data_IF_467544267840
#
_entry.id   IF_467544267840
#
_cell.length_a   1.000
_cell.length_b   1.000
_cell.length_c   1.000
_cell.angle_alpha   90.00
_cell.angle_beta   90.00
_cell.angle_gamma   90.00
#
_symmetry.space_group_name_H-M   'P 1'
#
loop_
_entity.id
_entity.type
_entity.pdbx_description
1 polymer ?
#
# COMPACT_ATOMS: atom_id res chain seq x y z
N UNK A 1 -22.68 12.74 -0.32
CA UNK A 1 -21.32 11.69 0.66
C UNK A 1 -19.81 13.35 0.98
N UNK A 2 -19.52 13.49 -0.26
CA UNK A 2 -18.61 14.37 -0.34
C UNK A 2 -19.13 15.45 0.57
N UNK A 3 -20.34 15.69 0.88
CA UNK A 3 -21.04 16.80 2.16
C UNK A 3 -20.50 16.69 3.33
N UNK A 4 -20.43 14.88 3.79
CA UNK A 4 -20.42 15.05 5.12
C UNK A 4 -18.74 14.95 5.58
N UNK A 5 -18.22 14.39 4.90
CA UNK A 5 -16.39 14.35 4.99
C UNK A 5 -16.06 16.20 4.99
N UNK A 6 -16.65 17.30 3.71
CA UNK A 6 -16.40 18.30 3.63
C UNK A 6 -17.02 19.50 4.75
N UNK A 7 -18.21 18.46 5.28
CA UNK A 7 -19.12 19.98 6.68
C UNK A 7 -18.58 19.29 7.81
N UNK A 8 -17.24 17.80 7.98
CA UNK A 8 -16.51 17.61 9.10
C UNK A 8 -15.58 18.49 9.25
N UNK A 9 -14.96 18.80 8.15
CA UNK A 9 -13.96 19.57 7.85
C UNK A 9 -14.29 21.05 7.86
N UNK A 10 -15.34 21.58 8.01
CA UNK A 10 -16.12 22.78 7.91
C UNK A 10 -16.33 23.41 9.78
N UNK A 11 -16.58 22.58 10.24
CA UNK A 11 -17.02 22.89 11.84
C UNK A 11 -15.83 22.93 12.82
N UNK A 12 -15.73 23.75 13.45
CA UNK A 12 -15.42 24.50 14.67
C UNK A 12 -14.51 23.90 15.22
N UNK A 13 -12.99 23.83 15.87
CA UNK A 13 -12.04 24.03 16.72
C UNK A 13 -11.91 22.33 17.35
N UNK A 14 -12.07 21.60 16.47
CA UNK A 14 -11.39 19.88 16.70
C UNK A 14 -11.17 19.82 15.44
N UNK A 15 -9.67 19.76 15.06
CA UNK A 15 -9.01 19.10 13.93
C UNK A 15 -10.33 17.73 13.95
N UNK A 16 -10.64 17.23 13.28
CA UNK A 16 -11.76 15.85 13.20
C UNK A 16 -10.42 15.23 12.83
N UNK A 17 -9.45 13.97 13.47
CA UNK A 17 -9.03 13.07 13.12
C UNK A 17 -9.79 12.10 12.03
N UNK A 18 -8.88 12.04 10.65
CA UNK A 18 -9.44 11.14 9.79
C UNK A 18 -9.76 9.52 10.14
N UNK A 19 -10.71 9.01 10.03
CA UNK A 19 -10.95 7.28 10.30
C UNK A 19 -9.15 6.94 9.83
N UNK A 20 -8.46 6.66 10.82
CA UNK A 20 -7.38 5.43 10.45
C UNK A 20 -7.50 4.18 11.27
N UNK A 21 -7.16 3.52 10.34
CA UNK A 21 -7.31 1.64 10.89
C UNK A 21 -6.38 0.86 11.47
N UNK A 22 -4.81 1.39 11.22
CA UNK A 22 -3.56 0.87 11.54
C UNK A 22 -2.52 1.24 10.56
N UNK A 23 -1.35 0.80 11.80
CA UNK A 23 0.15 0.98 11.18
C UNK A 23 0.83 -0.01 11.08
N UNK A 24 1.22 -0.36 10.28
CA UNK A 24 1.84 -1.36 9.78
C UNK A 24 3.62 -0.82 9.54
N UNK A 25 4.67 -1.37 10.19
CA UNK A 25 6.13 -1.06 10.22
C UNK A 25 6.24 -1.92 9.92
N UNK A 26 7.32 -1.29 8.27
CA UNK A 26 7.92 -2.18 7.27
C UNK A 26 9.12 -1.37 6.67
N UNK A 27 10.21 -1.94 6.23
CA UNK A 27 11.31 -0.94 5.71
C UNK A 27 11.04 -0.36 4.19
N UNK A 28 11.65 0.77 4.06
CA UNK A 28 11.73 1.62 2.93
C UNK A 28 10.61 1.68 1.88
N UNK A 29 9.47 2.23 2.58
CA UNK A 29 8.55 2.62 1.45
C UNK A 29 7.30 2.69 1.93
N UNK A 30 6.56 3.67 1.61
CA UNK A 30 5.31 4.36 2.02
C UNK A 30 3.88 3.56 1.02
N UNK A 31 3.25 3.06 1.71
CA UNK A 31 1.83 2.74 0.88
C UNK A 31 1.06 3.16 1.32
N UNK A 32 -0.01 3.86 1.04
CA UNK A 32 -1.55 4.02 1.78
C UNK A 32 -2.45 3.59 0.79
N UNK A 33 -3.51 2.75 1.62
CA UNK A 33 -4.51 2.28 1.57
C UNK A 33 -5.59 2.95 2.04
N UNK A 34 -6.71 3.69 1.09
CA UNK A 34 -7.75 4.20 1.12
C UNK A 34 -9.14 3.39 0.93
N UNK A 35 -9.89 2.74 1.54
CA UNK A 35 -11.37 1.60 1.42
C UNK A 35 -12.51 2.61 1.65
N UNK A 36 -13.39 2.49 0.83
CA UNK A 36 -14.12 2.85 1.04
C UNK A 36 -15.74 1.89 1.02
N UNK A 37 -16.29 1.79 0.44
CA UNK A 37 -17.43 0.39 0.80
C UNK A 37 -17.30 -0.41 -0.33
N UNK A 38 -17.65 0.19 -1.57
CA UNK A 38 -17.20 -0.56 -3.08
C UNK A 38 -15.53 -0.23 -3.61
N UNK A 39 -14.90 0.76 -3.08
CA UNK A 39 -13.77 1.22 -3.81
C UNK A 39 -12.70 0.63 -3.05
N UNK A 40 -11.47 0.37 -3.31
CA UNK A 40 -10.28 0.45 -2.96
C UNK A 40 -8.97 1.48 -3.48
N UNK A 41 -8.71 2.31 -3.32
CA UNK A 41 -7.33 2.90 -3.79
C UNK A 41 -6.18 2.58 -3.00
N UNK A 42 -4.79 2.37 -4.37
CA UNK A 42 -3.42 2.19 -3.16
C UNK A 42 -2.87 3.36 -4.18
N UNK A 43 -1.60 3.87 -3.07
CA UNK A 43 -1.03 4.41 -3.59
C UNK A 43 0.22 4.57 -2.94
N UNK A 44 1.77 4.36 -3.44
CA UNK A 44 2.90 4.36 -3.14
C UNK A 44 4.20 5.15 -3.97
N UNK A 45 4.67 5.11 -3.23
CA UNK A 45 6.10 5.94 -3.18
C UNK A 45 6.65 4.83 -4.22
N UNK A 46 7.93 5.65 -5.38
CA UNK A 46 8.53 4.64 -6.25
C UNK A 46 9.95 4.50 -6.28
N UNK A 47 10.45 5.04 -4.85
CA UNK A 47 11.83 4.99 -4.55
C UNK A 47 12.05 3.35 -4.32
N UNK A 48 13.25 2.76 -5.15
CA UNK A 48 13.95 1.21 -4.37
C UNK A 48 15.37 2.05 -3.91
N UNK A 49 15.87 1.42 -3.21
CA UNK A 49 17.02 1.49 -2.23
C UNK A 49 18.09 0.31 -3.15
N UNK A 50 19.45 0.28 -3.60
CA UNK A 50 20.43 -1.08 -3.90
C UNK A 50 21.62 -0.48 -3.44
N UNK A 51 22.18 -1.42 -2.86
CA UNK A 51 23.43 -1.14 -1.58
C UNK A 51 24.56 -0.60 -2.84
N UNK A 52 24.73 -1.14 -4.11
CA UNK A 52 25.66 -0.99 -4.68
C UNK A 52 25.73 0.09 -5.70
N UNK A 53 24.41 0.23 -6.32
CA UNK A 53 24.51 0.99 -7.48
C UNK A 53 23.65 2.34 -7.07
N UNK A 54 23.12 2.77 -6.01
CA UNK A 54 22.70 4.12 -5.51
C UNK A 54 21.23 4.03 -5.54
N UNK A 55 20.03 5.00 -5.70
CA UNK A 55 19.15 4.68 -5.76
C UNK A 55 18.23 4.97 -7.38
N UNK A 56 17.03 3.65 -7.14
CA UNK A 56 16.17 4.26 -8.14
C UNK A 56 15.14 4.49 -7.97
N UNK A 57 14.89 5.68 -8.88
CA UNK A 57 13.36 6.39 -8.33
C UNK A 57 12.02 6.10 -8.81
N UNK A 58 12.62 5.04 -9.34
CA UNK A 58 10.97 4.44 -10.78
C UNK A 58 10.94 3.31 -10.40
N UNK A 59 10.84 2.74 -9.35
CA UNK A 59 10.55 0.80 -9.27
C UNK A 59 9.06 1.02 -8.77
N UNK A 60 8.00 0.10 -9.92
CA UNK A 60 6.69 -0.16 -9.32
C UNK A 60 6.26 -1.08 -8.27
N UNK A 61 5.96 -0.35 -7.22
CA UNK A 61 5.31 -1.21 -6.55
C UNK A 61 4.06 -1.68 -6.54
N UNK A 62 3.83 -1.28 -7.31
CA UNK A 62 2.18 -1.63 -7.47
C UNK A 62 1.66 -1.89 -8.69
N UNK A 63 0.88 -3.40 -8.53
CA UNK A 63 0.34 -4.17 -9.54
C UNK A 63 -0.95 -4.30 -9.52
N UNK A 64 -1.92 -4.93 -10.93
CA UNK A 64 -2.90 -5.98 -11.02
C UNK A 64 -2.47 -7.24 -11.38
N UNK A 65 -2.81 -8.02 -10.21
CA UNK A 65 -1.86 -9.68 -10.69
C UNK A 65 -2.85 -10.36 -11.15
N UNK A 66 -3.70 -10.04 -10.87
CA UNK A 66 -5.34 -10.28 -11.78
C UNK A 66 -6.13 -9.99 -11.61
N UNK A 67 -7.17 -10.01 -12.88
CA UNK A 67 -8.66 -9.26 -12.59
C UNK A 67 -9.32 -9.06 -10.84
N UNK A 68 -9.30 -7.99 -10.68
CA UNK A 68 -10.02 -7.39 -9.12
C UNK A 68 -9.34 -8.10 -8.19
N UNK A 69 -7.68 -7.80 -8.56
CA UNK A 69 -6.84 -7.98 -7.57
C UNK A 69 -5.66 -6.85 -7.62
N UNK A 70 -5.52 -5.88 -6.50
CA UNK A 70 -4.72 -4.87 -6.67
C UNK A 70 -3.09 -5.40 -5.44
N UNK A 71 -2.47 -5.27 -5.96
CA UNK A 71 -0.88 -5.48 -5.14
C UNK A 71 -0.21 -4.22 -4.72
N UNK A 72 0.02 -4.34 -3.39
CA UNK A 72 1.52 -3.17 -3.13
C UNK A 72 2.30 -3.97 -2.58
N UNK A 73 3.81 -3.23 -2.42
CA UNK A 73 5.20 -4.50 -2.00
C UNK A 73 5.67 -2.96 -1.20
N UNK A 74 6.32 -3.90 -0.01
CA UNK A 74 7.38 -2.78 0.25
C UNK A 74 8.67 -3.89 0.92
N UNK A 75 9.74 -3.17 1.12
CA UNK A 75 11.53 -4.02 1.42
C UNK A 75 11.87 -4.58 0.38
N UNK A 76 12.31 -5.63 0.08
CA UNK A 76 12.63 -6.17 -1.10
C UNK A 76 12.07 -6.57 -2.00
N UNK A 77 11.75 -5.57 -3.22
CA UNK A 77 10.86 -5.61 -3.88
C UNK A 77 11.37 -6.73 -5.70
N UNK A 78 12.58 -6.25 -5.46
CA UNK A 78 13.17 -6.96 -6.30
C UNK A 78 14.80 -7.65 -6.43
N UNK A 79 15.26 -7.86 -7.13
CA UNK A 79 16.70 -8.22 -7.40
C UNK A 79 16.93 -8.44 -8.90
N UNK A 80 17.68 -8.32 -9.29
CA UNK A 80 18.50 -8.96 -10.69
C UNK A 80 16.94 -8.74 -11.52
N UNK A 81 16.98 -10.12 -12.05
CA UNK A 81 16.02 -10.44 -13.36
C UNK A 81 14.32 -10.64 -12.49
N UNK A 82 14.59 -10.66 -10.98
CA UNK A 82 13.01 -10.95 -10.88
C UNK A 82 12.31 -9.40 -9.71
N UNK A 83 11.18 -9.52 -9.98
CA UNK A 83 10.11 -8.91 -9.66
C UNK A 83 9.71 -9.07 -8.08
N UNK A 84 8.92 -8.99 -6.94
CA UNK A 84 7.75 -9.19 -6.08
C UNK A 84 6.04 -9.02 -6.76
N UNK A 85 6.31 -8.08 -7.96
CA UNK A 85 4.63 -7.70 -8.94
C UNK A 85 4.72 -9.22 -9.77
N UNK A 86 5.93 -9.45 -10.16
CA UNK A 86 5.49 -10.62 -11.37
C UNK A 86 5.53 -11.99 -10.95
N UNK A 87 6.09 -12.33 -9.22
CA UNK A 87 5.78 -13.87 -8.09
C UNK A 87 4.33 -13.33 -8.35
N UNK A 88 3.94 -12.43 -7.96
CA UNK A 88 2.36 -11.73 -7.70
C UNK A 88 1.29 -12.82 -8.80
N UNK A 89 1.72 -11.44 -9.81
CA UNK A 89 1.07 -12.18 -11.25
C UNK A 89 1.18 -13.67 -11.46
N UNK A 90 2.04 -14.35 -11.32
CA UNK A 90 2.07 -15.53 -11.54
C UNK A 90 1.32 -16.35 -10.52
N UNK A 91 1.31 -16.44 -9.19
CA UNK A 91 0.70 -17.20 -8.01
C UNK A 91 -0.81 -16.93 -8.75
N UNK A 92 -1.02 -15.62 -8.67
CA UNK A 92 -2.50 -14.85 -8.72
C UNK A 92 -3.24 -15.65 -10.01
N UNK A 93 -2.39 -15.60 -11.26
CA UNK A 93 -2.96 -16.55 -12.37
C UNK A 93 -3.12 -17.97 -12.26
N UNK A 94 -2.57 -18.70 -11.56
CA UNK A 94 -2.66 -19.45 -10.98
C UNK A 94 -3.87 -20.45 -10.14
N UNK A 95 -4.10 -19.13 -9.23
CA UNK A 95 -5.36 -19.48 -8.09
C UNK A 95 -6.41 -18.73 -8.31
N UNK A 96 -6.66 -17.35 -9.00
CA UNK A 96 -7.59 -17.06 -9.51
C UNK A 96 -8.33 -17.06 -10.60
N UNK A 97 -7.12 -17.59 -11.24
CA UNK A 97 -8.22 -18.04 -13.01
C UNK A 97 -8.64 -16.66 -13.77
N UNK A 98 -9.94 -17.34 -14.09
CA UNK A 98 -11.06 -16.57 -14.78
C UNK A 98 -12.30 -15.87 -13.20
N UNK A 99 -12.39 -16.76 -12.35
CA UNK A 99 -12.91 -15.95 -11.20
C UNK A 99 -12.81 -14.64 -11.36
N UNK A 100 -14.34 -13.96 -11.35
CA UNK A 100 -14.28 -12.78 -11.15
C UNK A 100 -14.49 -12.03 -9.85
N UNK A 101 -15.07 -13.11 -8.84
CA UNK A 101 -14.87 -12.59 -7.29
C UNK A 101 -13.96 -13.14 -6.20
N UNK A 102 -13.36 -12.62 -5.62
CA UNK A 102 -12.37 -12.92 -4.74
C UNK A 102 -13.09 -13.13 -3.10
N UNK A 103 -13.32 -14.00 -2.73
CA UNK A 103 -13.31 -14.46 -1.57
C UNK A 103 -12.31 -14.12 -0.39
N UNK A 104 -12.33 -13.96 0.59
CA UNK A 104 -11.30 -13.35 1.59
C UNK A 104 -10.59 -14.88 1.36
N UNK A 105 -11.02 -16.24 1.98
CA UNK A 105 -10.07 -17.22 1.56
C UNK A 105 -9.04 -17.38 0.06
N UNK A 106 -9.65 -17.30 -1.20
CA UNK A 106 -8.66 -17.01 -2.06
C UNK A 106 -8.38 -15.86 -2.24
N UNK A 107 -8.22 -14.56 -1.80
CA UNK A 107 -7.26 -13.39 -2.03
C UNK A 107 -6.17 -14.35 -0.28
N UNK A 108 -6.35 -14.85 0.39
CA UNK A 108 -5.16 -15.54 1.37
C UNK A 108 -4.77 -16.48 0.61
N UNK A 109 -5.19 -17.48 0.24
CA UNK A 109 -4.39 -18.38 -0.63
C UNK A 109 -3.59 -17.74 -1.81
N UNK A 110 -3.58 -16.33 -2.25
CA UNK A 110 -2.61 -15.90 -3.41
C UNK A 110 -1.81 -15.05 -2.59
N UNK A 111 -1.99 -14.27 -1.17
CA UNK A 111 -0.80 -13.77 -0.27
C UNK A 111 -0.22 -15.03 0.27
N UNK A 112 -0.23 -15.90 0.55
CA UNK A 112 0.26 -17.48 1.18
C UNK A 112 0.92 -17.63 0.08
N UNK A 113 0.71 -17.71 -1.30
CA UNK A 113 1.38 -18.59 -1.79
C UNK A 113 2.42 -17.31 -2.52
N UNK A 114 2.51 -16.20 -2.44
CA UNK A 114 3.15 -15.07 -2.67
C UNK A 114 4.38 -14.70 -1.41
N UNK A 115 3.87 -15.45 -0.67
CA UNK A 115 4.88 -15.38 0.42
C UNK A 115 5.72 -16.27 0.98
N UNK A 116 5.50 -17.55 0.22
CA UNK A 116 6.17 -18.55 0.28
C UNK A 116 7.38 -18.58 -1.20
N UNK A 117 6.37 -18.28 -2.25
CA UNK A 117 7.75 -17.59 -3.61
C UNK A 117 8.60 -16.79 -3.18
N UNK A 118 8.32 -15.46 -2.37
CA UNK A 118 9.68 -14.72 -2.00
C UNK A 118 10.42 -15.16 -1.19
N UNK A 119 9.81 -15.68 -0.01
CA UNK A 119 10.72 -16.60 1.21
C UNK A 119 11.67 -17.50 0.15
N UNK A 120 11.01 -18.39 -0.68
CA UNK A 120 12.04 -19.37 -1.92
C UNK A 120 13.37 -18.47 -2.26
N UNK A 121 12.60 -17.50 -2.78
CA UNK A 121 13.51 -16.52 -3.65
C UNK A 121 14.66 -15.72 -3.08
N UNK A 122 13.95 -15.33 -1.75
CA UNK A 122 14.90 -14.58 -0.70
C UNK A 122 16.20 -15.30 -0.29
N UNK A 123 16.05 -16.44 0.02
CA UNK A 123 16.91 -17.88 0.40
C UNK A 123 17.86 -17.80 -0.84
N UNK A 124 17.87 -17.67 -1.53
CA UNK A 124 18.85 -18.04 -3.00
C UNK A 124 20.03 -16.65 -3.23
N UNK A 125 19.68 -15.04 -2.62
CA UNK A 125 19.83 -13.93 -2.58
C UNK A 125 21.40 -14.06 -1.28
N UNK A 126 22.41 -13.57 -1.98
CA UNK A 126 23.50 -13.56 -1.21
C UNK A 126 23.11 -12.39 0.61
N UNK A 127 23.96 -12.72 1.42
CA UNK A 127 23.82 -12.36 2.58
C UNK A 127 23.84 -10.75 2.92
N UNK A 128 24.33 -9.97 1.97
CA UNK A 128 24.57 -8.76 1.66
C UNK A 128 23.60 -8.33 1.31
N UNK A 129 22.69 -9.03 0.28
CA UNK A 129 21.30 -8.38 -0.22
C UNK A 129 20.38 -8.26 0.88
N UNK A 130 20.33 -9.32 1.42
CA UNK A 130 19.56 -10.00 2.45
C UNK A 130 19.44 -8.65 3.97
N UNK A 131 20.46 -7.84 4.27
CA UNK A 131 20.59 -7.34 5.36
C UNK A 131 20.41 -6.11 5.40
N UNK A 132 20.41 -5.32 3.70
CA UNK A 132 19.85 -4.09 3.90
C UNK A 132 18.30 -3.57 4.09
N UNK A 133 18.08 -4.38 4.23
CA UNK A 133 16.15 -4.35 4.61
C UNK A 133 15.69 -3.48 6.14
N UNK A 134 16.12 -2.64 6.56
CA UNK A 134 16.15 -2.24 7.83
C UNK A 134 15.08 -2.16 8.62
N UNK A 135 13.93 -2.88 8.60
CA UNK A 135 13.12 -3.29 8.84
C UNK A 135 12.69 -5.18 9.94
N UNK A 136 11.70 -5.10 10.59
CA UNK A 136 11.65 -6.54 11.05
C UNK A 136 11.41 -7.78 9.87
N UNK A 137 10.72 -7.22 8.77
CA UNK A 137 10.22 -7.88 7.82
C UNK A 137 11.22 -7.53 6.49
N UNK A 138 11.89 -8.39 5.69
CA UNK A 138 12.82 -8.25 4.24
C UNK A 138 11.88 -7.78 3.57
N UNK A 139 10.53 -8.67 3.46
CA UNK A 139 9.48 -7.97 2.37
C UNK A 139 8.01 -8.01 2.51
N UNK A 140 7.27 -6.91 2.66
CA UNK A 140 5.94 -7.36 2.61
C UNK A 140 5.32 -7.15 1.73
N UNK A 141 3.62 -7.33 1.36
CA UNK A 141 2.65 -7.51 0.65
C UNK A 141 1.53 -6.85 1.15
N UNK A 142 0.70 -6.07 0.81
CA UNK A 142 -0.53 -6.08 0.67
C UNK A 142 -1.48 -6.46 -1.03
N UNK A 143 -2.15 -7.46 -0.30
CA UNK A 143 -3.01 -8.01 -1.54
C UNK A 143 -4.86 -7.88 -1.04
N UNK A 144 -5.47 -6.34 -2.32
CA UNK A 144 -6.56 -6.08 -1.66
C UNK A 144 -7.49 -6.52 -3.14
N UNK A 145 -8.66 -6.71 -2.79
CA UNK A 145 -9.86 -6.59 -4.08
C UNK A 145 -11.19 -7.09 -3.48
N UNK A 146 -11.88 -6.97 -4.32
CA UNK A 146 -13.55 -6.77 -3.74
C UNK A 146 -14.40 -8.57 -4.30
N UNK A 147 -14.96 -8.57 -3.08
CA UNK A 147 -16.06 -9.56 -3.15
C UNK A 147 -16.94 -9.77 -4.02
N UNK A 148 -17.98 -10.79 -3.83
CA UNK A 148 -19.45 -10.82 -4.75
C UNK A 148 -20.15 -9.66 -3.98
N UNK A 149 -20.23 -9.33 -2.96
CA UNK A 149 -21.27 -7.71 -2.20
C UNK A 149 -20.74 -6.78 -2.54
N UNK A 150 -19.30 -6.42 -3.25
CA UNK A 150 -18.28 -5.68 -3.17
C UNK A 150 -17.76 -4.92 -2.09
N UNK A 151 -17.72 -6.06 -1.47
CA UNK A 151 -16.83 -5.79 0.35
C UNK A 151 -15.38 -5.92 -0.10
N UNK A 152 -15.01 -4.84 0.63
CA UNK A 152 -13.17 -4.30 0.64
C UNK A 152 -13.30 -6.08 1.54
N UNK A 153 -12.01 -6.70 0.94
CA UNK A 153 -10.89 -8.13 1.31
C UNK A 153 -9.58 -7.48 1.27
N UNK A 154 -8.75 -6.87 2.37
CA UNK A 154 -7.13 -6.73 2.60
C UNK A 154 -6.90 -7.86 2.86
N UNK A 155 -5.77 -8.69 2.80
CA UNK A 155 -4.46 -9.31 3.05
C UNK A 155 -3.29 -8.81 2.70
N UNK A 156 -2.66 -9.00 4.06
CA UNK A 156 -1.23 -8.64 4.50
C UNK A 156 -0.28 -9.77 4.40
N UNK A 157 0.47 -9.78 3.64
CA UNK A 157 1.43 -10.88 3.53
C UNK A 157 3.02 -10.77 3.52
N UNK A 158 3.63 -11.26 4.92
CA UNK A 158 5.18 -10.83 4.95
C UNK A 158 6.38 -12.29 5.11
N UNK A 159 7.58 -11.84 4.53
CA UNK A 159 8.57 -12.45 4.89
C UNK A 159 8.89 -12.15 5.76
N UNK A 160 10.03 -12.34 7.09
CA UNK A 160 10.58 -12.24 7.81
C UNK A 160 11.85 -13.40 7.94
N UNK A 161 12.91 -12.53 9.31
CA UNK A 161 14.25 -13.45 9.43
C UNK A 161 13.20 -14.59 10.89
N UNK A 162 13.37 -15.82 10.59
CA UNK A 162 13.17 -16.54 12.12
C UNK A 162 14.00 -16.27 13.65
N UNK A 163 13.57 -16.50 14.44
CA UNK A 163 14.12 -15.87 15.57
C UNK A 163 15.52 -16.63 15.87
N UNK A 164 15.50 -17.57 15.42
CA UNK A 164 16.49 -18.73 15.79
C UNK A 164 17.95 -18.55 14.72
N UNK A 165 17.67 -17.60 14.29
CA UNK A 165 19.28 -16.96 12.98
C UNK A 165 18.96 -17.85 11.93
N UNK A 166 18.09 -19.13 11.45
CA UNK A 166 18.26 -19.55 10.14
C UNK A 166 16.98 -19.59 9.88
N UNK A 167 16.79 -19.39 8.63
CA UNK A 167 15.22 -19.41 8.25
C UNK A 167 14.42 -17.87 7.57
N UNK A 168 13.50 -18.26 6.84
CA UNK A 168 12.61 -17.51 6.79
C UNK A 168 11.18 -18.05 6.94
N UNK A 169 10.23 -17.38 7.84
CA UNK A 169 9.05 -17.41 8.10
C UNK A 169 8.17 -16.31 6.86
N UNK A 170 6.84 -16.97 6.44
CA UNK A 170 6.54 -16.64 5.59
C UNK A 170 4.77 -16.05 6.71
N UNK A 171 4.16 -15.28 6.40
CA UNK A 171 3.08 -15.21 7.38
C UNK A 171 2.30 -13.93 6.78
N UNK A 172 0.97 -14.73 6.57
CA UNK A 172 -0.24 -13.51 6.06
C UNK A 172 -1.38 -13.47 7.31
N UNK A 173 -1.71 -12.42 7.32
CA UNK A 173 -2.73 -11.56 8.02
C UNK A 173 -4.26 -11.26 7.02
N UNK A 174 -5.24 -11.52 7.86
CA UNK A 174 -6.33 -10.89 6.59
C UNK A 174 -6.59 -9.43 7.88
N UNK A 175 -6.08 -8.19 7.04
CA UNK A 175 -6.80 -7.08 8.04
C UNK A 175 -7.82 -7.02 7.84
N UNK A 176 -8.85 -6.55 9.10
CA UNK A 176 -10.46 -6.79 9.26
C UNK A 176 -10.56 -5.25 8.75
N UNK A 177 -11.47 -5.17 8.00
CA UNK A 177 -12.27 -3.23 7.79
C UNK A 177 -13.36 -3.82 8.96
N UNK A 178 -13.32 -3.18 9.85
CA UNK A 178 -15.04 -2.32 10.20
C UNK A 178 -15.37 -2.15 9.50
N UNK A 179 -16.84 -2.88 9.05
CA UNK A 179 -17.66 -2.47 8.26
C UNK A 179 -17.60 -0.85 7.94
N UNK A 180 -16.99 -0.28 6.36
CA UNK A 180 -16.74 0.90 6.08
C UNK A 180 -17.96 1.51 5.73
N UNK A 181 -18.51 2.14 6.70
CA UNK A 181 -20.01 2.94 6.18
C UNK A 181 -19.34 3.44 5.19
N UNK A 182 -20.30 5.02 4.82
CA UNK A 182 -19.72 5.98 3.92
C UNK A 182 -18.54 6.60 4.31
N UNK A 183 -17.82 6.36 5.21
CA UNK A 183 -16.59 6.56 5.37
C UNK A 183 -14.95 6.13 4.86
N UNK A 184 -14.37 7.34 4.29
CA UNK A 184 -13.39 6.16 3.62
C UNK A 184 -12.29 5.71 4.27
N UNK A 185 -11.82 4.97 4.79
CA UNK A 185 -10.94 4.34 5.85
C UNK A 185 -9.84 4.17 5.30
N UNK A 186 -8.56 4.49 6.14
CA UNK A 186 -7.05 4.87 5.70
C UNK A 186 -6.66 4.05 6.37
N UNK A 187 -5.37 2.66 5.81
CA UNK A 187 -4.14 2.41 6.62
C UNK A 187 -2.70 2.78 5.38
N UNK A 188 -1.71 2.80 6.06
CA UNK A 188 -0.47 3.11 6.11
C UNK A 188 0.35 2.01 6.05
N UNK A 189 1.48 1.77 5.59
CA UNK A 189 2.22 0.45 5.97
C UNK A 189 3.58 1.11 5.16
N UNK A 190 4.68 0.39 5.53
CA UNK A 190 5.96 0.68 5.36
C UNK A 190 6.46 1.51 6.32
N UNK A 191 7.07 2.97 5.82
CA UNK A 191 7.17 3.89 7.12
C UNK A 191 5.93 4.76 6.83
N UNK A 192 5.08 4.41 8.22
CA UNK A 192 3.92 4.83 8.16
C UNK A 192 3.74 6.33 9.03
N UNK A 193 4.53 6.94 9.69
CA UNK A 193 4.63 7.84 10.83
C UNK A 193 3.98 9.00 10.70
N UNK A 194 5.01 9.46 9.16
CA UNK A 194 4.04 10.88 8.83
C UNK A 194 2.56 10.90 8.09
N UNK A 195 2.35 9.82 7.69
CA UNK A 195 1.25 9.71 7.26
C UNK A 195 -0.19 9.70 8.18
N UNK A 196 0.12 9.18 9.41
CA UNK A 196 -0.30 8.86 10.62
C UNK A 196 -0.45 10.05 11.62
N UNK A 197 0.85 11.02 11.59
CA UNK A 197 0.55 12.31 11.86
C UNK A 197 -0.28 13.57 11.44
N UNK A 198 -0.66 13.32 9.94
CA UNK A 198 -1.32 14.11 8.97
C UNK A 198 -3.05 13.49 9.02
N UNK A 199 -3.24 12.02 8.82
CA UNK A 199 -4.55 11.32 9.29
C UNK A 199 -4.76 11.94 10.94
N UNK A 200 -4.39 11.98 11.60
CA UNK A 200 -4.36 12.30 12.92
C UNK A 200 -4.23 13.67 13.44
N UNK A 201 -3.90 14.39 12.64
CA UNK A 201 -3.80 15.87 13.16
C UNK A 201 -3.32 16.19 14.56
N UNK A 202 -2.08 15.55 14.38
CA UNK A 202 -1.69 15.70 16.00
C UNK A 202 -0.21 16.96 16.02
N UNK A 203 0.01 17.07 14.84
CA UNK A 203 1.31 18.38 15.11
C UNK A 203 0.25 19.75 14.43
N UNK A 204 0.90 20.78 15.05
CA UNK A 204 0.68 22.38 13.83
C UNK A 204 0.93 22.53 12.53
N UNK A 205 1.85 21.64 12.00
CA UNK A 205 1.73 21.04 10.42
C UNK A 205 0.82 20.43 9.99
N UNK A 206 0.66 19.39 10.50
CA UNK A 206 -0.41 18.44 10.08
C UNK A 206 -1.89 19.17 9.93
N UNK A 207 -2.19 19.90 11.16
CA UNK A 207 -3.22 20.38 11.49
C UNK A 207 -3.64 22.06 10.57
N UNK A 208 -1.97 22.42 10.19
CA UNK A 208 -1.70 23.59 8.79
C UNK A 208 -2.48 23.17 6.88
N UNK A 209 -1.69 21.62 7.05
CA UNK A 209 -1.78 21.40 5.95
C UNK A 209 -3.44 20.38 5.22
N UNK A 210 -4.25 19.85 6.68
CA UNK A 210 -5.51 19.47 7.04
C UNK A 210 -6.33 20.66 6.56
N UNK A 211 -6.17 21.72 7.20
CA UNK A 211 -6.91 22.98 6.72
C UNK A 211 -7.01 23.19 5.31
N UNK A 212 -5.84 22.68 4.89
CA UNK A 212 -5.57 23.41 3.37
C UNK A 212 -6.46 22.21 2.06
N UNK A 213 -6.75 21.12 2.85
CA UNK A 213 -7.08 20.27 1.72
C UNK A 213 -8.49 20.19 1.08
N UNK A 214 -9.22 21.11 1.93
CA UNK A 214 -10.73 21.96 1.19
C UNK A 214 -10.32 22.18 0.17
N UNK A 215 -9.43 23.08 -0.35
CA UNK A 215 -9.14 24.21 -1.05
C UNK A 215 -9.03 23.37 -2.29
N UNK A 216 -7.51 22.34 -2.24
CA UNK A 216 -6.90 21.22 -2.61
C UNK A 216 -7.72 20.11 -2.99
N UNK A 217 -8.25 20.12 -2.89
CA UNK A 217 -9.80 18.69 -3.46
C UNK A 217 -10.92 19.53 -3.87
N UNK A 218 -10.92 21.02 -3.81
CA UNK A 218 -12.47 21.75 -3.95
C UNK A 218 -12.69 21.14 -6.01
N UNK A 219 -12.58 20.21 -6.10
CA UNK A 219 -13.08 19.91 -7.58
C UNK A 219 -12.55 18.35 -7.77
N UNK A 220 -12.42 17.80 -6.75
CA UNK A 220 -11.59 16.05 -6.84
C UNK A 220 -13.19 15.40 -6.84
N UNK A 221 -13.09 14.62 -8.07
CA UNK A 221 -14.40 13.56 -7.69
C UNK A 221 -14.32 12.62 -7.29
N UNK A 222 -13.39 11.91 -6.55
CA UNK A 222 -13.08 11.46 -4.82
C UNK A 222 -11.90 11.83 -4.21
N UNK A 223 -12.11 12.29 -3.24
CA UNK A 223 -11.28 12.96 -1.99
C UNK A 223 -10.87 11.95 -1.43
N UNK A 224 -11.23 10.29 -0.81
CA UNK A 224 -10.30 9.70 -0.63
C UNK A 224 -9.12 9.22 -1.50
N UNK A 225 -9.42 8.99 -2.89
CA UNK A 225 -8.39 8.92 -3.80
C UNK A 225 -7.34 9.85 -3.16
N UNK A 226 -7.71 11.28 -3.45
CA UNK A 226 -6.86 12.68 -3.27
C UNK A 226 -6.00 12.37 -2.54
N UNK A 227 -6.75 12.33 -0.97
CA UNK A 227 -6.11 12.30 0.09
C UNK A 227 -5.06 11.03 0.26
N UNK A 228 -5.09 9.70 -0.53
CA UNK A 228 -4.08 8.53 -0.25
C UNK A 228 -3.10 8.99 -1.15
N UNK A 229 -3.08 9.77 -1.82
CA UNK A 229 -1.79 10.20 -3.13
C UNK A 229 -1.42 11.63 -2.40
N UNK A 230 -2.12 12.46 -1.79
CA UNK A 230 -1.37 13.48 -1.16
C UNK A 230 -0.51 12.71 0.10
N UNK A 231 -0.91 12.00 0.87
CA UNK A 231 -0.29 11.37 2.39
C UNK A 231 1.19 10.77 1.81
N UNK A 232 0.96 10.04 0.61
CA UNK A 232 2.36 9.48 0.13
C UNK A 232 3.57 10.97 -0.53
N UNK A 233 2.84 11.80 -1.29
CA UNK A 233 3.88 12.84 -1.81
C UNK A 233 4.22 13.36 0.06
N UNK A 234 3.59 13.68 1.09
CA UNK A 234 3.89 14.10 2.14
C UNK A 234 4.80 13.33 3.05
N UNK A 235 4.34 12.20 3.00
CA UNK A 235 5.72 11.53 3.70
C UNK A 235 7.15 11.50 2.85
N UNK A 236 6.83 11.35 1.32
CA UNK A 236 8.48 11.61 0.58
C UNK A 236 9.01 13.32 0.70
N UNK A 237 8.15 14.17 1.02
CA UNK A 237 8.39 15.23 1.59
C UNK A 237 9.19 15.54 2.83
N UNK A 238 8.02 15.22 3.58
CA UNK A 238 9.05 15.19 5.54
C UNK A 238 9.94 13.82 6.20
N UNK A 239 9.85 13.03 5.43
CA UNK A 239 10.74 11.69 5.90
C UNK A 239 12.63 12.26 6.01
N UNK A 240 12.89 11.99 6.55
CA UNK A 240 14.11 12.36 7.11
C UNK A 240 14.82 11.48 6.46
N UNK A 241 14.34 10.46 6.41
CA UNK A 241 15.32 9.05 5.70
C UNK A 241 15.04 9.06 3.79
N UNK A 242 15.57 10.31 3.02
CA UNK A 242 15.32 10.34 1.57
C UNK A 242 16.22 9.38 1.14
N UNK A 243 16.81 8.09 1.31
CA UNK A 243 17.20 6.93 1.01
C UNK A 243 16.12 5.56 0.99
N UNK A 244 15.09 6.38 1.81
CA UNK A 244 14.21 5.12 1.43
C UNK A 244 12.63 5.28 1.09
N UNK A 245 12.61 6.27 0.96
CA UNK A 245 10.97 6.77 0.36
C UNK A 245 11.64 8.18 -0.52
N UNK A 246 10.88 8.26 -1.79
CA UNK A 246 10.65 9.25 -2.80
C UNK A 246 10.50 8.72 -4.14
N UNK A 247 11.13 9.23 -4.91
CA UNK A 247 10.44 9.11 -5.82
C UNK A 247 9.17 9.54 -6.80
N UNK A 248 8.76 8.94 -7.59
CA UNK A 248 7.12 9.63 -8.33
C UNK A 248 6.40 9.02 -7.24
N UNK A 249 4.60 9.02 -7.13
CA UNK A 249 4.14 8.15 -6.85
C UNK A 249 3.34 7.83 -7.74
N UNK A 250 2.78 6.36 -7.45
CA UNK A 250 2.17 5.93 -8.35
C UNK A 250 0.60 5.38 -7.20
N UNK A 251 -0.53 5.54 -8.02
CA UNK A 251 -1.24 5.15 -7.68
C UNK A 251 -2.73 4.53 -8.68
N UNK A 252 -3.44 3.55 -7.77
CA UNK A 252 -4.37 2.72 -8.66
C UNK A 252 -5.51 2.75 -7.55
N UNK A 253 -6.82 2.35 -8.78
CA UNK A 253 -7.88 2.71 -8.15
C UNK A 253 -8.68 0.89 -8.58
N UNK A 254 -9.55 0.63 -7.50
CA UNK A 254 -10.62 -0.47 -8.19
C UNK A 254 -11.95 -0.10 -7.65
N UNK A 255 -12.82 -0.32 -8.32
CA UNK A 255 -14.04 0.02 -8.05
C UNK A 255 -15.13 -1.26 -8.27
N UNK A 256 -16.51 -1.73 -7.25
CA UNK A 256 -17.13 -2.58 -8.03
C UNK A 256 -17.92 -2.26 -9.57
N UNK A 257 -18.47 -1.25 -9.97
CA UNK A 257 -18.84 -1.25 -11.10
C UNK A 257 -17.29 -0.95 -12.39
N UNK A 258 -16.58 0.06 -12.03
CA UNK A 258 -15.25 0.28 -13.59
C UNK A 258 -14.53 -0.63 -13.47
N UNK A 259 -14.29 -1.33 -12.34
CA UNK A 259 -12.97 -2.58 -12.15
C UNK A 259 -11.92 -1.90 -11.67
N UNK A 260 -10.53 -1.81 -12.64
CA UNK A 260 -9.43 -1.69 -12.25
C UNK A 260 -8.74 -0.23 -13.34
N UNK A 261 -8.32 0.63 -12.34
CA UNK A 261 -7.86 1.99 -13.21
C UNK A 261 -6.30 2.04 -12.09
N UNK A 262 -5.70 3.05 -13.21
CA UNK A 262 -3.84 3.68 -12.86
C UNK A 262 -4.82 5.27 -12.82
N UNK A 263 -4.59 5.95 -11.11
CA UNK A 263 -4.69 7.21 -11.16
C UNK A 263 -3.51 8.13 -11.47
N UNK A 264 -2.22 7.23 -11.09
CA UNK A 264 -0.87 7.84 -11.56
C UNK A 264 -0.23 6.53 -11.73
N UNK A 265 -0.05 6.36 -12.74
CA UNK A 265 0.91 5.49 -13.07
C UNK A 265 2.88 6.03 -13.92
N UNK A 266 3.57 5.96 -13.22
CA UNK A 266 4.98 6.42 -13.16
C UNK A 266 5.50 5.54 -14.74
N UNK A 267 6.63 6.25 -15.29
CA UNK A 267 6.89 5.51 -16.16
C UNK A 267 7.73 3.56 -15.67
N UNK A 268 7.95 3.71 -14.68
CA UNK A 268 8.53 2.05 -14.11
C UNK A 268 7.51 1.28 -14.00
N UNK A 269 6.33 1.62 -14.21
CA UNK A 269 4.92 0.92 -14.03
C UNK A 269 4.25 0.46 -15.28
N UNK A 270 5.18 1.11 -16.25
CA UNK A 270 4.45 0.68 -17.65
C UNK A 270 5.14 -0.49 -17.92
N UNK A 271 5.69 -1.50 -17.33
CA UNK A 271 6.19 -2.87 -18.10
C UNK A 271 4.68 -4.07 -17.88
#
# INVERSE_FOLDING_TARGET
MAATLVARLSGQESAASLPFDGLFLEGGTIIVVACSQDRIVIAADSKASFRTDGFQDEVCKLATPARKVLFAASGLVGFGDWHAADEAKAVASRIVGDNPYLSNSTLQSVAEAWARAMAAKIRTLPPEAVLSGGGSNLTAAIFAGLDRADQVNLVRATVQPVASGRGLDARTNIIPLANPGAETRYLAFGMPAIAEEFLQGRTARAKAEVAQWRNYFAGAQDIGESIAIRLVELTCYFEERKDLVGGATSAIRMDGKGGVRWLRRPPGCLR
#
